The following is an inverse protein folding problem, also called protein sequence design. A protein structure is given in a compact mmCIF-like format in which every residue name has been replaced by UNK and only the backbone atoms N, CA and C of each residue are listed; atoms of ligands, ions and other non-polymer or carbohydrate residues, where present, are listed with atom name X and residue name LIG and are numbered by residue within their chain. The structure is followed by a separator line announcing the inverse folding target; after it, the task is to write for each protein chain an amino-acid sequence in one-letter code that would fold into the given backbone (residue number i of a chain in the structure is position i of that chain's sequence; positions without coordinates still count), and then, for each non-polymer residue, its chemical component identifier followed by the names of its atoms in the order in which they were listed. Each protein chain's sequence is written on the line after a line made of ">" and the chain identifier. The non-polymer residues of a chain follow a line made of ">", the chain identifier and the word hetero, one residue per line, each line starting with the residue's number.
data_IF_504983071776
#
_entry.id   IF_504983071776
#
_cell.length_a   1.000
_cell.length_b   1.000
_cell.length_c   1.000
_cell.angle_alpha   90.00
_cell.angle_beta   90.00
_cell.angle_gamma   90.00
#
_symmetry.space_group_name_H-M   'P 1'
#
loop_
_entity.id
_entity.type
_entity.pdbx_description
1 polymer ?
#
# COMPACT_ATOMS: atom_id res chain seq x y z
N UNK A 1 -3.95 -5.79 5.39
CA UNK A 1 -3.34 -5.28 5.33
C UNK A 1 -2.05 -6.64 4.84
N UNK A 2 -0.71 -5.94 4.77
CA UNK A 2 0.69 -7.27 3.92
C UNK A 2 0.19 -7.90 3.00
N UNK A 3 -0.76 -7.35 1.96
CA UNK A 3 -1.04 -7.40 0.55
C UNK A 3 0.44 -7.83 -0.53
N UNK A 4 1.21 -6.74 -0.29
CA UNK A 4 2.64 -6.55 -1.16
C UNK A 4 3.26 -8.02 -1.00
N UNK A 5 3.56 -8.50 0.08
CA UNK A 5 4.61 -9.66 0.93
C UNK A 5 3.89 -11.16 0.76
N UNK A 6 2.31 -10.69 0.31
CA UNK A 6 1.49 -12.08 0.48
C UNK A 6 0.64 -12.49 -1.07
N UNK A 7 0.34 -11.42 -1.35
CA UNK A 7 -0.26 -11.69 -2.84
C UNK A 7 0.57 -10.88 -3.92
N UNK A 8 0.77 -12.03 -4.69
CA UNK A 8 2.27 -12.06 -6.06
C UNK A 8 1.48 -12.04 -7.65
N UNK A 9 0.26 -13.05 -6.94
CA UNK A 9 -0.67 -13.15 -8.09
C UNK A 9 -1.53 -12.36 -8.54
N UNK A 10 -1.70 -11.91 -9.47
CA UNK A 10 -2.59 -10.62 -9.79
C UNK A 10 -4.03 -11.11 -10.21
N UNK A 11 -4.29 -12.27 -10.48
CA UNK A 11 -5.77 -13.01 -10.48
C UNK A 11 -6.37 -13.43 -9.32
N UNK A 12 -5.09 -13.50 -8.23
CA UNK A 12 -5.92 -13.80 -6.64
C UNK A 12 -5.94 -12.42 -5.85
N UNK A 13 -5.20 -11.16 -6.62
CA UNK A 13 -5.41 -9.88 -6.14
C UNK A 13 -6.85 -9.28 -6.74
N UNK A 14 -7.09 -10.02 -7.52
CA UNK A 14 -8.36 -9.84 -8.34
C UNK A 14 -9.40 -10.46 -7.94
N UNK A 15 -9.44 -12.02 -7.64
CA UNK A 15 -10.71 -11.78 -6.58
C UNK A 15 -10.65 -11.54 -5.41
N UNK A 16 -9.61 -10.96 -4.14
CA UNK A 16 -9.67 -10.04 -3.27
C UNK A 16 -10.22 -8.85 -3.63
N UNK A 17 -10.28 -8.46 -4.66
CA UNK A 17 -10.79 -7.03 -4.99
C UNK A 17 -12.12 -7.17 -5.18
N UNK A 18 -12.77 -8.22 -5.78
CA UNK A 18 -14.41 -8.35 -5.77
C UNK A 18 -15.18 -8.76 -4.78
N UNK A 19 -14.49 -8.95 -3.81
CA UNK A 19 -15.17 -8.62 -2.25
C UNK A 19 -15.28 -7.32 -1.79
N UNK A 20 -15.23 -6.88 -2.46
CA UNK A 20 -15.50 -5.12 -2.08
C UNK A 20 -14.82 -4.62 -0.90
N UNK A 21 -13.31 -5.93 -0.10
CA UNK A 21 -12.92 -5.80 0.96
C UNK A 21 -11.55 -4.11 0.60
N UNK A 22 -11.42 -3.73 1.54
CA UNK A 22 -10.39 -2.73 1.63
C UNK A 22 -9.11 -3.63 1.85
N UNK A 23 -7.93 -3.50 0.96
CA UNK A 23 -6.76 -3.91 0.56
C UNK A 23 -5.28 -3.08 0.96
N UNK A 24 -4.94 -3.61 2.19
CA UNK A 24 -3.74 -2.23 2.86
C UNK A 24 -2.22 -2.55 2.13
N UNK A 25 -2.03 -1.31 1.52
CA UNK A 25 -0.07 -1.82 1.29
C UNK A 25 0.80 -1.58 2.12
N UNK A 26 1.04 -1.57 3.66
CA UNK A 26 1.33 -1.48 4.68
C UNK A 26 3.22 -1.32 4.88
N UNK A 27 3.95 -1.88 3.93
CA UNK A 27 5.06 -1.70 4.37
C UNK A 27 6.15 -1.04 3.68
N UNK A 28 5.31 -0.11 3.37
CA UNK A 28 6.34 1.13 2.35
C UNK A 28 7.35 1.55 3.02
N UNK A 29 8.65 1.61 2.15
CA UNK A 29 10.17 2.08 2.45
C UNK A 29 10.06 0.65 3.28
N UNK A 30 9.92 -0.61 3.60
CA UNK A 30 10.53 -1.31 4.33
C UNK A 30 11.07 -2.55 2.81
N UNK A 31 12.39 -3.03 2.75
CA UNK A 31 12.89 -3.65 1.67
C UNK A 31 14.18 -4.20 2.40
N UNK A 32 14.54 -5.59 2.06
CA UNK A 32 15.17 -6.20 2.15
C UNK A 32 15.45 -7.63 1.42
N UNK A 33 17.08 -7.60 0.97
CA UNK A 33 17.23 -8.77 0.42
C UNK A 33 17.24 -10.18 1.12
N UNK A 34 16.92 -10.08 2.00
CA UNK A 34 16.76 -11.37 2.76
C UNK A 34 15.22 -10.89 3.14
N UNK A 35 14.13 -12.01 3.55
CA UNK A 35 13.03 -12.31 3.89
C UNK A 35 13.17 -13.48 4.62
N UNK A 36 13.26 -12.77 6.20
CA UNK A 36 13.77 -13.93 7.07
C UNK A 36 11.93 -14.84 8.04
N UNK A 37 11.07 -14.25 7.51
CA UNK A 37 9.88 -14.40 7.69
C UNK A 37 8.93 -15.61 6.26
N UNK A 38 9.75 -15.98 5.17
CA UNK A 38 9.30 -16.45 4.07
C UNK A 38 10.56 -16.94 3.07
N UNK A 39 11.44 -17.78 3.29
CA UNK A 39 12.92 -17.84 2.80
C UNK A 39 12.67 -18.58 1.09
N UNK A 40 11.37 -19.08 0.86
CA UNK A 40 11.01 -19.27 -0.69
C UNK A 40 10.25 -18.04 -0.99
N UNK A 41 10.48 -16.63 -1.12
CA UNK A 41 10.31 -15.36 -1.49
C UNK A 41 10.70 -14.58 -1.29
N UNK A 42 10.40 -13.21 -1.86
CA UNK A 42 10.94 -12.02 -1.47
C UNK A 42 10.27 -11.03 -0.67
N UNK A 43 10.83 -9.38 -0.03
CA UNK A 43 10.57 -8.59 0.16
C UNK A 43 9.92 -7.65 -0.87
N UNK A 44 8.98 -7.56 -1.31
CA UNK A 44 8.46 -6.48 -2.31
C UNK A 44 9.66 -4.98 -1.61
N UNK A 45 9.54 -4.45 -3.00
CA UNK A 45 10.52 -3.28 -3.05
C UNK A 45 9.33 -2.13 -3.03
N UNK A 46 9.36 -0.89 -3.12
CA UNK A 46 8.55 0.20 -3.01
C UNK A 46 8.19 0.11 -4.61
N UNK A 47 8.77 -0.07 -5.50
CA UNK A 47 9.18 -0.41 -6.99
C UNK A 47 7.53 -1.51 -6.87
N UNK A 48 8.01 -2.36 -6.88
CA UNK A 48 6.91 -3.71 -6.83
C UNK A 48 5.83 -3.34 -6.07
N UNK A 49 5.90 -2.49 -5.13
CA UNK A 49 4.18 -1.87 -4.84
C UNK A 49 4.29 -0.80 -5.51
N UNK A 50 4.69 0.21 -6.08
CA UNK A 50 4.23 1.03 -7.11
C UNK A 50 2.98 0.04 -7.94
N UNK A 51 4.03 -1.13 -8.81
CA UNK A 51 3.34 -1.48 -9.89
C UNK A 51 1.86 -2.19 -9.38
N UNK A 52 1.73 -2.87 -8.36
CA UNK A 52 1.03 -3.16 -7.68
C UNK A 52 -0.48 -2.61 -8.02
N UNK A 53 0.01 -0.97 -6.98
CA UNK A 53 -1.23 -0.18 -7.28
C UNK A 53 -1.14 0.40 -8.51
N UNK A 54 -0.63 0.53 -9.25
CA UNK A 54 -0.82 1.04 -10.71
C UNK A 54 -1.55 -0.17 -11.54
N UNK A 55 -1.29 -1.14 -11.32
CA UNK A 55 -2.25 -2.05 -11.75
C UNK A 55 -3.80 -2.30 -11.23
N UNK A 56 -3.96 -1.51 -9.78
CA UNK A 56 -5.16 -1.66 -8.88
C UNK A 56 -6.10 -0.50 -9.50
N UNK A 57 -5.50 0.57 -10.09
CA UNK A 57 -6.00 1.58 -10.38
C UNK A 57 -6.48 0.96 -12.37
N UNK A 58 -5.57 0.80 -12.54
CA UNK A 58 -5.75 0.44 -13.86
C UNK A 58 -7.38 -0.45 -14.11
N UNK A 59 -7.45 -1.43 -13.07
CA UNK A 59 -8.07 -1.99 -12.95
C UNK A 59 -10.13 -1.09 -12.80
N UNK A 60 -10.09 -0.59 -12.24
CA UNK A 60 -10.74 0.25 -11.43
C UNK A 60 -11.07 0.12 -9.92
N UNK A 61 -10.42 -0.03 -9.32
CA UNK A 61 -9.95 -0.59 -8.30
C UNK A 61 -9.30 0.09 -6.60
N UNK A 62 -9.22 1.71 -7.53
CA UNK A 62 -8.63 2.29 -6.83
C UNK A 62 -8.97 3.06 -5.64
N UNK A 63 -10.61 2.47 -5.26
CA UNK A 63 -11.19 3.05 -3.86
C UNK A 63 -11.42 2.03 -3.07
N UNK A 64 -10.39 0.76 -3.44
CA UNK A 64 -10.07 0.02 -1.96
C UNK A 64 -8.71 -0.08 -1.84
N UNK A 65 -7.53 0.55 -2.16
CA UNK A 65 -6.33 0.92 -1.90
C UNK A 65 -6.37 1.85 -0.35
N UNK A 66 -5.39 1.38 0.23
CA UNK A 66 -5.20 1.84 1.89
C UNK A 66 -3.46 1.91 1.44
N UNK A 67 -3.02 2.70 2.23
CA UNK A 67 -1.49 3.05 2.04
C UNK A 67 -0.72 3.15 4.14
N UNK A 68 0.04 2.15 3.93
CA UNK A 68 0.83 2.42 5.31
C UNK A 68 1.87 2.30 5.12
N UNK A 69 2.70 2.61 6.32
CA UNK A 69 3.92 2.39 7.00
C UNK A 69 4.39 0.63 7.89
N UNK A 70 3.38 0.37 8.38
CA UNK A 70 3.42 -0.58 9.55
C UNK A 70 5.26 -0.21 10.40
N UNK A 71 5.26 0.68 10.61
CA UNK A 71 6.06 0.97 11.50
C UNK A 71 5.90 0.60 13.25
N UNK A 72 6.59 -0.93 13.67
CA UNK A 72 6.53 -1.08 14.39
C UNK A 72 7.98 -1.52 15.35
N UNK A 73 9.50 -0.59 14.42
CA UNK A 73 10.27 -1.28 14.82
C UNK A 73 11.46 -0.05 15.00
N UNK A 74 12.45 0.52 15.79
CA UNK A 74 12.71 1.25 15.93
C UNK A 74 14.00 1.83 14.83
N UNK A 75 14.61 0.86 13.74
CA UNK A 75 15.20 1.12 12.89
C UNK A 75 14.91 1.56 12.03
N UNK A 76 13.05 1.57 12.24
CA UNK A 76 12.16 2.18 10.82
C UNK A 76 12.11 3.89 10.77
N UNK A 77 12.29 4.36 12.16
CA UNK A 77 12.13 5.47 12.42
C UNK A 77 13.48 6.73 11.62
N UNK A 78 13.27 7.55 10.78
CA UNK A 78 14.46 8.81 10.96
C UNK A 78 15.83 8.85 11.96
N UNK A 79 15.07 9.19 13.15
CA UNK A 79 16.45 9.20 14.53
C UNK A 79 17.18 7.73 14.50
N UNK A 80 17.02 6.66 13.62
CA UNK A 80 17.68 5.39 13.74
C UNK A 80 18.10 4.73 12.51
N UNK A 81 18.34 5.84 11.62
CA UNK A 81 18.36 5.69 9.91
C UNK A 81 17.09 5.21 9.01
N UNK A 82 16.17 5.03 9.64
CA UNK A 82 15.04 4.73 9.06
C UNK A 82 14.40 5.60 8.14
N UNK A 83 13.27 5.35 7.03
CA UNK A 83 12.25 5.92 6.18
C UNK A 83 11.41 6.79 7.43
N UNK A 84 11.02 6.56 7.73
CA UNK A 84 9.81 7.38 9.07
C UNK A 84 8.78 7.58 8.57
N UNK A 85 7.93 8.10 8.89
CA UNK A 85 6.26 8.61 8.53
C UNK A 85 5.96 9.30 7.75
N UNK A 86 6.90 10.28 7.11
CA UNK A 86 6.55 11.10 6.03
C UNK A 86 7.01 10.03 4.18
N UNK A 87 7.68 9.01 4.59
CA UNK A 87 8.22 8.01 3.39
C UNK A 87 7.21 8.34 2.18
N UNK A 88 5.83 8.08 2.47
CA UNK A 88 4.64 7.90 1.79
C UNK A 88 4.46 9.24 0.89
N UNK A 89 4.48 10.48 1.45
CA UNK A 89 4.13 11.74 0.82
C UNK A 89 5.43 12.12 0.26
N UNK A 90 6.86 11.88 0.93
CA UNK A 90 8.02 12.22 0.71
C UNK A 90 8.94 11.61 -0.72
N UNK A 91 8.38 10.32 -0.55
CA UNK A 91 9.03 9.63 -1.63
C UNK A 91 8.33 8.92 -2.33
N UNK A 92 7.32 8.27 -1.72
CA UNK A 92 6.29 7.86 -3.09
C UNK A 92 5.51 8.36 -3.74
N UNK A 93 5.30 9.13 -3.19
CA UNK A 93 3.74 10.23 -3.78
C UNK A 93 4.34 11.01 -4.93
N UNK A 94 5.66 11.33 -5.16
CA UNK A 94 6.76 12.14 -6.30
C UNK A 94 6.58 10.84 -7.46
N UNK A 95 6.62 9.57 -7.20
CA UNK A 95 7.22 8.64 -8.43
C UNK A 95 6.06 8.16 -8.81
N UNK A 96 4.73 7.70 -8.20
CA UNK A 96 3.86 7.36 -8.94
C UNK A 96 3.09 8.64 -9.63
N UNK A 97 3.01 9.81 -9.26
CA UNK A 97 2.52 11.14 -10.02
C UNK A 97 3.72 10.92 -10.86
N UNK A 98 5.26 10.84 -11.09
CA UNK A 98 6.15 10.70 -12.45
C UNK A 98 5.70 9.67 -13.03
N UNK A 99 4.88 8.43 -12.79
CA UNK A 99 4.69 7.86 -13.82
C UNK A 99 3.28 7.65 -13.86
N UNK A 100 2.51 8.78 -14.37
CA UNK A 100 1.06 9.56 -14.74
C UNK A 100 0.09 9.24 -14.34
N UNK A 101 -0.07 8.67 -12.36
CA UNK A 101 -0.81 8.62 -12.14
C UNK A 101 -1.63 9.73 -11.47
N UNK A 102 -2.80 10.18 -11.46
CA UNK A 102 -3.38 11.20 -11.67
C UNK A 102 -3.59 11.44 -10.15
N UNK A 103 -3.45 12.94 -9.34
CA UNK A 103 -4.00 13.42 -8.58
C UNK A 103 -5.65 13.12 -7.90
N UNK A 104 -6.18 12.80 -8.34
CA UNK A 104 -7.63 12.44 -7.71
C UNK A 104 -7.41 10.65 -7.48
N UNK A 105 -6.40 10.42 -8.36
CA UNK A 105 -6.27 8.55 -7.85
C UNK A 105 -5.38 8.74 -6.23
N UNK A 106 -4.28 9.71 -5.88
CA UNK A 106 -3.69 9.83 -5.20
C UNK A 106 -4.77 10.00 -4.02
N UNK A 107 -4.94 10.98 -4.10
CA UNK A 107 -6.60 11.60 -3.11
C UNK A 107 -7.32 10.60 -2.43
N UNK A 108 -7.69 9.82 -3.48
CA UNK A 108 -8.40 8.70 -3.27
C UNK A 108 -8.24 7.57 -2.45
N UNK A 109 -6.65 7.31 -2.42
CA UNK A 109 -5.70 6.73 -1.16
C UNK A 109 -5.55 6.90 -0.23
N UNK A 110 -5.40 7.95 -0.34
CA UNK A 110 -4.43 8.79 1.05
C UNK A 110 -5.38 9.75 2.29
N UNK A 111 -6.69 10.19 1.48
CA UNK A 111 -7.71 10.70 1.94
C UNK A 111 -8.84 10.26 2.29
N UNK A 112 -9.28 9.92 0.87
CA UNK A 112 -11.13 9.37 0.52
C UNK A 112 -11.20 7.69 1.24
N UNK A 113 -10.57 7.10 0.85
CA UNK A 113 -10.35 5.45 1.25
C UNK A 113 -10.08 5.45 2.75
N UNK A 114 -8.81 5.85 3.59
CA UNK A 114 -8.87 5.81 4.89
C UNK A 114 -9.97 6.39 5.83
N UNK A 115 -10.44 7.72 5.40
CA UNK A 115 -11.89 8.10 5.90
C UNK A 115 -12.71 7.37 5.77
N UNK A 116 -13.27 6.75 4.47
CA UNK A 116 -14.07 5.88 4.08
C UNK A 116 -14.14 4.89 5.45
N UNK A 117 -13.01 3.92 5.35
CA UNK A 117 -12.33 2.73 6.13
C UNK A 117 -12.97 3.09 7.98
N UNK A 118 -12.37 4.38 7.80
CA UNK A 118 -12.59 4.78 10.04
C UNK A 118 -13.64 5.36 10.31
N UNK A 119 -14.87 5.81 9.36
CA UNK A 119 -15.79 6.56 9.68
C UNK A 119 -16.79 4.98 9.96
N UNK A 120 -17.05 5.56 11.09
CA UNK A 120 -18.64 4.52 12.28
C UNK A 120 -19.34 5.39 11.48
N UNK A 121 -20.40 4.44 10.90
CA UNK A 121 -22.23 4.73 10.29
C UNK A 121 -22.70 3.90 11.06
N UNK A 122 -23.97 4.37 11.48
CA UNK A 122 -25.35 3.75 12.31
C UNK A 122 -25.50 2.23 11.43
N UNK A 123 -25.35 0.72 11.94
CA UNK A 123 -25.97 -0.02 11.29
C UNK A 123 -27.23 0.21 10.40
N UNK A 124 -27.55 -0.31 8.50
CA UNK A 124 -28.68 -0.15 8.59
C UNK A 124 -29.76 -1.13 9.51
N UNK A 125 -30.50 -0.61 9.74
CA UNK A 125 -31.63 -0.76 10.36
C UNK A 125 -32.07 -1.77 10.12
#
# INVERSE_FOLDING_TARGET
>A
GHIERTIFDYGVLDEVAATGAFMNWDLWGMESTYYPMRADTYMASDQHRIEQIEYMIANGNANQVLLAHDICAKHRLKKWGGHGWDHIIARVVPRIRARGTYQADIDTMLIDNPTRMLTFTEPLG
#
